data_IF_562115328633
#
_entry.id   IF_562115328633
#
_cell.length_a   1.000
_cell.length_b   1.000
_cell.length_c   1.000
_cell.angle_alpha   90.00
_cell.angle_beta   90.00
_cell.angle_gamma   90.00
#
_symmetry.space_group_name_H-M   'P 1'
#
loop_
_entity.id
_entity.type
_entity.pdbx_description
1 polymer ?
#
# COMPACT_ATOMS: atom_id res chain seq x y z
N UNK A 1 5.80 33.07 -3.26
CA UNK A 1 5.27 32.28 -2.08
C UNK A 1 5.44 31.06 -2.22
N UNK A 2 5.23 30.15 -3.32
CA UNK A 2 5.64 29.00 -3.39
C UNK A 2 6.55 28.32 -2.65
N UNK A 3 8.03 28.83 -3.22
CA UNK A 3 9.34 28.56 -2.58
C UNK A 3 9.29 28.36 -0.75
N UNK A 4 8.67 29.42 -0.20
CA UNK A 4 8.62 29.85 1.19
C UNK A 4 7.73 28.78 2.14
N UNK A 5 6.90 28.65 1.10
CA UNK A 5 6.07 27.15 1.51
C UNK A 5 7.06 25.79 1.66
N UNK A 6 7.60 25.97 0.52
CA UNK A 6 8.17 24.61 0.56
C UNK A 6 9.15 24.38 1.33
N UNK A 7 10.25 25.71 1.70
CA UNK A 7 11.09 25.70 2.96
C UNK A 7 10.48 24.95 4.27
N UNK A 8 9.71 25.54 4.59
CA UNK A 8 8.66 25.46 5.61
C UNK A 8 8.24 23.84 5.87
N UNK A 9 7.50 23.55 4.78
CA UNK A 9 7.43 21.94 5.01
C UNK A 9 8.76 21.06 4.68
N UNK A 10 10.00 21.54 4.24
CA UNK A 10 11.38 20.52 4.63
C UNK A 10 11.34 20.53 5.93
N UNK A 11 11.34 21.92 6.70
CA UNK A 11 11.69 22.04 7.97
C UNK A 11 10.74 21.33 8.86
N UNK A 12 9.69 21.23 8.47
CA UNK A 12 8.33 20.82 9.45
C UNK A 12 8.85 18.93 9.41
N UNK A 13 9.08 18.50 8.27
CA UNK A 13 9.42 17.14 7.88
C UNK A 13 11.10 16.64 8.71
N UNK A 14 12.00 17.66 8.59
CA UNK A 14 13.05 17.39 9.78
C UNK A 14 12.52 17.37 11.52
N UNK A 15 12.38 18.19 11.48
CA UNK A 15 11.67 18.46 12.81
C UNK A 15 10.78 17.28 13.47
N UNK A 16 9.30 16.93 13.07
CA UNK A 16 9.10 15.17 13.00
C UNK A 16 10.02 13.97 13.01
N UNK A 17 11.14 14.26 12.20
CA UNK A 17 11.85 12.75 12.31
C UNK A 17 12.51 13.27 13.75
N UNK A 18 13.39 14.37 14.19
CA UNK A 18 13.82 14.73 15.41
C UNK A 18 12.94 14.16 17.13
N UNK A 19 11.49 14.55 16.37
CA UNK A 19 10.28 14.26 17.41
C UNK A 19 10.79 12.37 17.45
N UNK A 20 10.72 11.60 16.75
CA UNK A 20 10.73 9.95 16.49
C UNK A 20 12.11 9.63 16.94
N UNK A 21 13.11 10.35 17.16
CA UNK A 21 14.59 9.95 17.63
C UNK A 21 14.88 10.00 19.33
N UNK A 22 14.09 11.23 20.16
CA UNK A 22 13.74 11.34 21.35
C UNK A 22 13.27 10.06 22.16
N UNK A 23 13.90 9.91 23.13
CA UNK A 23 14.14 9.01 24.61
C UNK A 23 12.47 8.70 24.96
N UNK A 24 12.28 10.07 25.25
CA UNK A 24 10.79 10.14 26.03
C UNK A 24 9.48 10.57 25.10
N UNK A 25 9.65 10.16 23.64
CA UNK A 25 8.61 9.81 22.84
C UNK A 25 7.97 8.51 23.32
N UNK A 26 6.61 8.70 22.81
CA UNK A 26 5.85 7.14 23.13
C UNK A 26 5.99 6.31 21.96
N UNK A 27 5.91 5.31 22.25
CA UNK A 27 5.73 4.15 21.15
C UNK A 27 4.83 4.87 19.49
N UNK A 28 3.59 5.03 20.66
CA UNK A 28 2.44 5.60 19.62
C UNK A 28 2.66 6.99 18.74
N UNK A 29 3.29 7.91 19.74
CA UNK A 29 3.56 8.79 18.82
C UNK A 29 4.27 8.99 17.89
N UNK A 30 5.56 7.94 18.21
CA UNK A 30 6.96 7.63 17.51
C UNK A 30 5.79 7.46 15.74
N UNK A 31 5.10 5.73 16.07
CA UNK A 31 4.47 5.12 14.84
C UNK A 31 3.55 6.26 14.20
N UNK A 32 2.76 7.07 14.73
CA UNK A 32 2.06 8.33 13.98
C UNK A 32 2.65 9.02 13.17
N UNK A 33 3.79 9.16 13.50
CA UNK A 33 4.96 10.32 12.73
C UNK A 33 5.67 9.75 11.89
N UNK A 34 5.95 8.27 11.94
CA UNK A 34 6.59 7.41 10.76
C UNK A 34 4.97 7.30 9.75
N UNK A 35 4.12 6.84 9.89
CA UNK A 35 3.01 6.77 9.29
C UNK A 35 3.14 7.96 8.27
N UNK A 36 3.10 9.64 8.78
CA UNK A 36 3.05 10.61 8.14
C UNK A 36 4.10 10.49 7.00
N UNK A 37 5.36 10.19 7.86
CA UNK A 37 6.94 9.82 6.86
C UNK A 37 6.49 9.09 5.46
N UNK A 38 6.08 7.90 6.23
CA UNK A 38 6.17 6.49 4.69
C UNK A 38 5.13 7.69 3.47
N UNK A 39 4.23 7.99 4.26
CA UNK A 39 2.85 8.76 3.49
C UNK A 39 3.97 9.56 2.42
N UNK A 40 4.31 10.64 2.94
CA UNK A 40 5.05 11.49 2.22
C UNK A 40 6.20 10.31 1.41
N UNK A 41 7.04 10.02 1.32
CA UNK A 41 7.52 8.84 0.72
C UNK A 41 6.63 8.24 -0.34
N UNK A 42 5.68 7.58 -0.28
CA UNK A 42 5.13 7.53 -1.34
C UNK A 42 4.47 8.62 -2.25
N UNK A 43 4.63 9.59 -2.06
CA UNK A 43 3.97 10.59 -2.71
C UNK A 43 2.19 10.91 -2.09
N UNK A 44 2.14 10.75 -1.52
CA UNK A 44 0.76 10.88 -0.89
C UNK A 44 -0.41 9.75 -1.50
N UNK A 45 0.49 9.10 -1.71
CA UNK A 45 -0.04 8.11 -2.30
C UNK A 45 -1.17 6.71 -1.33
N UNK A 46 -2.10 6.55 -1.12
CA UNK A 46 -2.99 5.70 -0.42
C UNK A 46 -2.38 4.30 -0.37
N UNK A 47 -1.90 4.09 0.78
CA UNK A 47 -1.31 2.70 1.17
C UNK A 47 -2.18 1.64 0.44
N UNK A 48 -3.24 1.87 0.92
CA UNK A 48 -4.58 0.39 0.83
C UNK A 48 -5.20 1.24 -0.41
N UNK A 49 -5.62 0.88 -1.28
CA UNK A 49 -7.36 1.42 -1.90
C UNK A 49 -8.36 1.51 -1.01
N UNK A 50 -9.40 2.72 -1.39
CA UNK A 50 -10.44 3.06 -0.88
C UNK A 50 -11.19 1.94 -0.55
N UNK A 51 -11.50 1.23 0.96
CA UNK A 51 -12.39 -0.07 1.18
C UNK A 51 -14.12 0.18 0.46
N UNK A 52 -13.99 0.31 -0.98
CA UNK A 52 -15.10 0.26 -1.47
C UNK A 52 -16.04 -1.14 -1.67
N UNK A 53 -16.91 -0.70 -0.89
CA UNK A 53 -17.87 -2.02 -1.46
C UNK A 53 -17.63 -3.06 -2.35
N UNK A 54 -17.25 -4.32 -2.78
CA UNK A 54 -17.29 -4.92 -3.71
C UNK A 54 -18.16 -4.67 -4.45
N UNK A 55 -18.78 -4.67 -5.84
CA UNK A 55 -19.94 -5.07 -6.55
C UNK A 55 -20.00 -6.48 -6.63
N UNK A 56 -21.59 -6.68 -6.71
CA UNK A 56 -21.76 -8.04 -7.63
C UNK A 56 -21.10 -8.82 -8.54
N UNK A 57 -20.85 -7.54 -9.14
CA UNK A 57 -20.37 -7.67 -10.86
C UNK A 57 -18.87 -7.97 -10.59
N UNK A 58 -18.01 -7.23 -10.15
CA UNK A 58 -16.84 -7.97 -9.86
C UNK A 58 -16.23 -8.64 -8.88
N UNK A 59 -17.38 -9.23 -7.90
CA UNK A 59 -17.29 -10.36 -7.40
C UNK A 59 -17.63 -11.94 -8.65
N UNK A 60 -18.36 -11.31 -9.57
CA UNK A 60 -18.03 -13.04 -10.18
C UNK A 60 -17.54 -12.46 -11.18
N UNK A 61 -17.21 -11.34 -11.69
CA UNK A 61 -15.35 -11.07 -12.57
C UNK A 61 -14.72 -11.84 -11.84
N UNK A 62 -14.10 -11.71 -10.78
CA UNK A 62 -12.88 -12.56 -10.08
C UNK A 62 -13.43 -13.62 -9.76
N UNK A 63 -14.71 -14.32 -10.10
CA UNK A 63 -14.70 -16.20 -9.52
C UNK A 63 -14.48 -16.40 -10.89
N UNK A 64 -14.71 -16.10 -12.48
CA UNK A 64 -14.46 -16.52 -13.38
C UNK A 64 -12.95 -16.53 -13.77
N UNK A 65 -12.36 -15.31 -13.32
CA UNK A 65 -10.38 -15.00 -13.57
C UNK A 65 -9.87 -15.91 -12.49
N UNK A 66 -10.19 -16.75 -11.50
CA UNK A 66 -9.78 -17.69 -10.61
C UNK A 66 -10.12 -18.89 -11.21
N UNK A 67 -11.11 -19.32 -11.84
CA UNK A 67 -11.64 -20.61 -12.63
C UNK A 67 -10.77 -20.66 -14.16
N UNK A 68 -10.68 -19.64 -14.74
CA UNK A 68 -9.51 -20.03 -15.48
C UNK A 68 -8.53 -20.05 -15.09
N UNK A 69 -7.95 -19.63 -14.09
CA UNK A 69 -6.29 -19.86 -14.04
C UNK A 69 -6.09 -21.09 -13.14
N UNK A 70 -7.05 -21.64 -12.44
CA UNK A 70 -6.84 -23.20 -12.34
C UNK A 70 -6.92 -24.09 -12.93
N UNK A 71 -7.78 -24.03 -13.99
CA UNK A 71 -7.46 -24.49 -15.60
C UNK A 71 -6.40 -24.60 -16.35
N UNK A 72 -5.90 -23.82 -16.26
CA UNK A 72 -4.81 -23.30 -17.04
C UNK A 72 -3.56 -23.97 -16.51
N UNK A 73 -3.45 -23.92 -14.63
CA UNK A 73 -2.68 -24.89 -14.28
C UNK A 73 -2.66 -26.42 -14.09
N UNK A 74 -3.98 -26.91 -14.62
CA UNK A 74 -4.22 -28.16 -14.59
C UNK A 74 -4.11 -28.85 -16.09
N UNK A 75 -3.73 -27.82 -17.32
CA UNK A 75 -3.41 -28.43 -19.04
C UNK A 75 -2.33 -28.56 -18.74
N UNK A 76 -1.36 -28.12 -17.73
CA UNK A 76 0.07 -27.80 -17.94
C UNK A 76 0.95 -28.98 -17.18
N UNK A 77 -0.15 -29.34 -16.29
CA UNK A 77 0.11 -31.45 -15.37
C UNK A 77 -0.15 -32.74 -16.05
N UNK A 78 -0.85 -32.77 -17.43
CA UNK A 78 -1.31 -33.72 -18.11
C UNK A 78 -0.23 -34.74 -18.23
N UNK A 79 0.04 -36.17 -17.65
CA UNK A 79 1.10 -36.91 -18.66
C UNK A 79 0.82 -37.63 -19.65
N UNK A 80 1.51 -37.69 -20.27
CA UNK A 80 1.28 -38.58 -21.96
C UNK A 80 0.63 -39.67 -21.78
N UNK A 81 -0.35 -39.48 -21.50
CA UNK A 81 -1.19 -41.05 -22.03
C UNK A 81 -1.29 -41.43 -23.36
N UNK A 82 -0.03 -42.12 -24.07
CA UNK A 82 0.16 -42.11 -25.64
C UNK A 82 0.37 -43.65 -25.10
N UNK A 83 -0.85 -44.53 -26.16
CA UNK A 83 -0.70 -45.95 -26.42
C UNK A 83 -0.77 -45.88 -27.70
#
# INVERSE_FOLDING_TARGET
MAAANRQILEKNYTDLFIVTTHPQTSARLRFMIQDVMDLRKANWVARRAEAKPTTIDEIHEQKRDKALHLESNRDGNHPNLAR
#
